data_IF_639111511569
#
_entry.id   IF_639111511569
#
_cell.length_a   1.000
_cell.length_b   1.000
_cell.length_c   1.000
_cell.angle_alpha   90.00
_cell.angle_beta   90.00
_cell.angle_gamma   90.00
#
_symmetry.space_group_name_H-M   'P 1'
#
loop_
_entity.id
_entity.type
_entity.pdbx_description
1 polymer ?
#
# COMPACT_ATOMS: atom_id res chain seq x y z
N UNK A 1 2.82 27.49 -5.71
CA UNK A 1 3.71 26.66 -5.41
C UNK A 1 3.63 25.45 -7.00
N UNK A 2 4.52 24.88 -7.35
CA UNK A 2 4.64 23.53 -8.28
C UNK A 2 5.09 22.38 -7.70
N UNK A 3 3.49 21.71 -7.61
CA UNK A 3 3.55 20.32 -6.87
C UNK A 3 3.54 19.02 -8.18
N UNK A 4 4.11 18.14 -8.25
CA UNK A 4 4.33 17.23 -9.22
C UNK A 4 4.22 15.98 -8.03
N UNK A 5 3.32 14.66 -8.35
CA UNK A 5 3.31 13.09 -8.24
C UNK A 5 3.92 12.40 -9.60
N UNK A 6 4.45 11.68 -9.38
CA UNK A 6 5.64 10.54 -9.95
C UNK A 6 4.91 9.59 -10.03
N UNK A 7 3.79 8.99 -9.34
CA UNK A 7 3.26 7.53 -9.58
C UNK A 7 1.87 7.59 -8.95
N UNK A 8 1.29 8.72 -9.56
CA UNK A 8 -0.03 8.81 -9.20
C UNK A 8 -1.49 7.49 -9.57
N UNK A 9 -1.03 6.92 -10.23
CA UNK A 9 -1.70 5.62 -10.68
C UNK A 9 -1.80 4.47 -8.99
N UNK A 10 -0.64 4.50 -8.53
CA UNK A 10 -0.49 3.87 -7.60
C UNK A 10 -1.43 3.65 -5.97
N UNK A 11 -1.67 5.17 -5.95
CA UNK A 11 -2.77 5.76 -5.24
C UNK A 11 -3.79 5.53 -5.89
N UNK A 12 -4.17 5.97 -6.74
CA UNK A 12 -5.82 7.11 -6.96
C UNK A 12 -5.42 6.20 -8.57
N UNK A 13 -5.84 5.02 -8.79
CA UNK A 13 -6.41 4.57 -10.16
C UNK A 13 -7.81 5.37 -10.62
N UNK A 14 -8.12 6.33 -10.46
CA UNK A 14 -9.22 7.09 -10.89
C UNK A 14 -10.45 7.33 -9.81
N UNK A 15 -10.25 6.32 -8.67
CA UNK A 15 -11.57 6.39 -7.77
C UNK A 15 -11.42 7.77 -6.76
N UNK A 16 -10.47 8.76 -6.90
CA UNK A 16 -10.10 9.78 -5.32
C UNK A 16 -9.65 11.18 -6.17
N UNK A 17 -9.84 12.21 -5.59
CA UNK A 17 -9.77 13.44 -6.12
C UNK A 17 -8.78 14.07 -5.97
N UNK A 18 -7.66 14.77 -6.91
CA UNK A 18 -6.75 15.54 -6.35
C UNK A 18 -6.73 16.89 -5.99
N UNK A 19 -7.79 17.41 -5.53
CA UNK A 19 -8.77 18.85 -5.41
C UNK A 19 -8.04 19.05 -4.18
N UNK A 20 -7.51 18.61 -2.97
CA UNK A 20 -7.10 19.09 -2.13
C UNK A 20 -5.51 19.25 -2.51
N UNK A 21 -4.64 18.69 -3.61
CA UNK A 21 -3.18 19.28 -3.68
C UNK A 21 -3.71 20.23 -4.45
N UNK A 22 -4.38 20.57 -5.69
CA UNK A 22 -4.88 21.45 -6.41
C UNK A 22 -5.04 22.68 -6.09
N UNK A 23 -5.54 22.45 -4.32
CA UNK A 23 -5.74 24.19 -3.76
C UNK A 23 -4.62 24.88 -3.10
N UNK A 24 -3.41 23.85 -3.49
CA UNK A 24 -2.30 24.40 -2.85
C UNK A 24 -1.28 24.87 -3.76
N UNK A 25 -1.71 24.60 -5.51
CA UNK A 25 -0.60 25.10 -6.11
C UNK A 25 -0.77 24.22 -7.36
N UNK A 26 -0.22 25.17 -8.79
CA UNK A 26 -0.07 23.97 -9.94
C UNK A 26 0.13 22.51 -10.19
N UNK A 27 -0.79 21.59 -9.70
CA UNK A 27 -0.39 20.42 -9.78
C UNK A 27 -0.23 19.66 -11.72
N UNK A 28 0.92 18.99 -11.49
CA UNK A 28 0.79 17.69 -12.16
C UNK A 28 1.45 16.28 -11.64
N UNK A 29 0.38 15.30 -12.32
CA UNK A 29 0.52 13.84 -11.90
C UNK A 29 0.33 13.01 -13.05
N UNK A 30 1.61 12.28 -12.59
CA UNK A 30 2.15 10.78 -13.46
C UNK A 30 1.55 10.09 -13.02
N UNK A 31 1.17 9.05 -13.77
CA UNK A 31 0.47 7.91 -13.46
C UNK A 31 1.75 6.68 -13.26
N UNK A 32 2.59 6.95 -13.80
CA UNK A 32 4.21 6.44 -13.68
C UNK A 32 5.16 6.93 -14.00
N UNK A 33 6.76 7.06 -13.68
CA UNK A 33 7.70 7.53 -13.57
C UNK A 33 8.68 6.58 -14.12
N UNK A 34 9.37 6.71 -15.27
CA UNK A 34 10.23 5.56 -15.57
C UNK A 34 12.01 6.11 -14.95
N UNK A 35 12.67 5.52 -14.52
CA UNK A 35 13.69 5.23 -13.45
C UNK A 35 14.48 7.27 -14.08
N UNK A 36 14.44 7.10 -15.45
CA UNK A 36 15.54 7.99 -16.26
C UNK A 36 15.14 9.33 -16.26
N UNK A 37 13.35 9.93 -15.99
CA UNK A 37 12.70 10.87 -15.96
C UNK A 37 12.31 11.16 -14.83
N UNK A 38 12.80 10.68 -13.88
CA UNK A 38 12.38 11.35 -12.64
C UNK A 38 13.10 12.78 -12.13
N UNK A 39 14.46 13.00 -12.61
CA UNK A 39 14.55 14.61 -11.99
C UNK A 39 14.11 15.74 -13.41
N UNK A 40 14.10 14.76 -14.99
CA UNK A 40 13.03 16.01 -15.50
C UNK A 40 11.55 15.98 -15.24
N UNK A 41 10.90 15.35 -14.31
CA UNK A 41 9.70 15.40 -14.23
C UNK A 41 9.24 15.99 -12.79
N UNK A 42 10.22 15.85 -11.58
CA UNK A 42 10.34 16.93 -10.83
C UNK A 42 10.63 18.38 -11.50
N UNK A 43 11.96 18.52 -12.09
CA UNK A 43 12.04 19.97 -12.66
C UNK A 43 11.93 20.81 -11.76
N UNK A 44 11.71 22.25 -11.78
CA UNK A 44 11.63 23.38 -11.00
C UNK A 44 10.37 22.92 -9.61
N UNK A 45 9.65 22.09 -9.56
CA UNK A 45 8.60 22.09 -8.70
C UNK A 45 9.22 22.21 -7.17
N UNK A 46 8.65 22.60 -6.10
CA UNK A 46 8.64 22.33 -5.05
C UNK A 46 8.75 21.67 -3.85
N UNK A 47 7.38 21.30 -4.22
CA UNK A 47 6.92 19.49 -3.66
C UNK A 47 6.56 18.84 -4.80
N UNK A 48 7.15 17.16 -4.09
CA UNK A 48 7.15 16.37 -4.73
C UNK A 48 6.58 15.02 -3.97
N UNK A 49 5.36 14.12 -4.72
CA UNK A 49 4.77 13.11 -3.94
C UNK A 49 5.42 11.65 -4.61
N UNK A 50 5.12 10.59 -4.10
CA UNK A 50 5.94 9.53 -4.20
C UNK A 50 5.31 8.47 -3.23
N UNK A 51 5.30 7.42 -4.53
CA UNK A 51 4.91 6.11 -3.18
C UNK A 51 5.89 4.71 -3.53
N UNK A 52 6.23 4.89 -4.69
CA UNK A 52 7.37 3.33 -5.03
C UNK A 52 8.41 4.16 -6.17
N UNK A 53 8.37 5.58 -6.43
CA UNK A 53 9.15 6.08 -7.01
C UNK A 53 10.54 6.51 -6.71
N UNK A 54 12.03 6.11 -6.92
CA UNK A 54 12.94 6.46 -5.85
C UNK A 54 13.40 8.02 -6.41
N UNK A 55 13.80 8.54 -4.78
CA UNK A 55 14.31 9.72 -5.08
C UNK A 55 15.64 9.63 -4.02
N UNK A 56 16.13 9.55 -5.23
CA UNK A 56 18.11 9.43 -4.82
C UNK A 56 18.67 10.88 -4.43
N UNK A 57 20.38 10.43 -4.19
CA UNK A 57 20.62 12.40 -3.99
C UNK A 57 21.54 12.90 -4.98
N UNK A 58 21.58 11.74 -6.60
CA UNK A 58 21.66 12.36 -7.50
C UNK A 58 20.29 13.70 -7.90
N UNK A 59 19.11 12.86 -7.61
CA UNK A 59 17.75 13.40 -8.06
C UNK A 59 17.63 14.26 -7.34
N UNK A 60 17.77 14.68 -6.08
CA UNK A 60 17.97 15.82 -5.34
C UNK A 60 18.36 16.97 -5.44
N UNK A 61 19.97 16.53 -6.06
CA UNK A 61 20.52 17.38 -6.20
C UNK A 61 20.56 18.65 -8.00
N UNK A 62 19.85 17.55 -8.12
CA UNK A 62 19.12 18.46 -9.70
C UNK A 62 18.21 18.93 -10.12
N UNK A 63 17.48 18.96 -8.31
CA UNK A 63 16.13 19.50 -8.11
C UNK A 63 16.74 20.88 -7.23
N UNK A 64 16.78 21.79 -7.52
CA UNK A 64 17.29 23.03 -6.22
C UNK A 64 15.99 23.52 -6.03
N UNK A 65 15.08 23.53 -6.50
CA UNK A 65 13.63 24.17 -6.11
C UNK A 65 13.01 23.34 -4.67
N UNK A 66 13.20 22.04 -4.91
CA UNK A 66 12.58 20.70 -4.04
C UNK A 66 12.74 21.40 -2.54
N UNK A 67 11.21 21.17 -1.55
CA UNK A 67 11.65 21.61 -0.65
C UNK A 67 10.95 20.63 0.23
N UNK A 68 9.54 20.14 -0.17
CA UNK A 68 8.54 19.18 0.36
C UNK A 68 9.24 17.73 -0.42
N UNK A 69 9.58 16.08 -0.11
CA UNK A 69 8.89 15.12 -0.36
C UNK A 69 8.28 14.58 0.60
N UNK A 70 6.79 14.09 -0.17
CA UNK A 70 5.60 13.32 0.73
C UNK A 70 5.64 12.26 0.14
N UNK A 71 5.90 11.10 1.00
CA UNK A 71 5.86 9.46 0.71
C UNK A 71 4.23 9.18 0.94
N UNK A 72 3.30 9.07 -0.08
CA UNK A 72 2.01 8.41 0.09
C UNK A 72 2.15 7.10 0.43
N UNK A 73 3.06 6.82 1.70
CA UNK A 73 3.19 5.22 2.15
C UNK A 73 3.64 5.68 3.32
N UNK A 74 3.42 3.94 3.83
CA UNK A 74 4.13 4.49 5.13
C UNK A 74 5.72 3.93 5.21
N UNK A 75 6.20 2.69 4.40
CA UNK A 75 7.60 2.84 4.19
C UNK A 75 8.05 3.87 3.03
N UNK A 76 9.06 4.59 3.74
CA UNK A 76 10.29 5.87 3.32
C UNK A 76 11.30 5.29 2.53
N UNK A 77 11.56 4.17 2.56
CA UNK A 77 13.16 3.55 2.31
C UNK A 77 13.19 3.98 0.33
N UNK A 78 12.33 4.57 -0.31
CA UNK A 78 12.35 4.79 -1.72
C UNK A 78 13.17 6.03 -1.70
N UNK A 79 13.62 6.89 -0.48
CA UNK A 79 14.04 8.19 -0.86
C UNK A 79 15.08 8.29 0.12
N UNK A 80 16.38 8.92 -0.43
CA UNK A 80 17.56 9.22 0.66
C UNK A 80 17.73 10.69 1.21
N UNK A 81 16.99 10.09 2.72
CA UNK A 81 16.69 10.93 3.71
C UNK A 81 17.78 11.52 4.46
N UNK A 82 18.92 10.94 4.18
CA UNK A 82 20.25 12.18 4.79
C UNK A 82 20.06 13.07 3.80
N UNK A 83 20.19 12.65 2.03
CA UNK A 83 20.86 13.28 0.98
C UNK A 83 19.77 14.86 1.49
N UNK A 84 18.42 14.52 1.42
CA UNK A 84 17.03 15.52 1.56
C UNK A 84 17.56 16.23 2.66
N UNK A 85 18.20 15.68 3.75
CA UNK A 85 18.23 16.33 5.44
C UNK A 85 19.52 17.56 4.83
N UNK A 86 20.43 16.87 3.99
CA UNK A 86 21.66 17.60 3.89
C UNK A 86 21.02 18.81 2.88
N UNK A 87 20.28 18.86 1.81
CA UNK A 87 19.88 19.87 1.38
C UNK A 87 18.71 20.65 1.36
N UNK A 88 18.17 20.37 2.79
CA UNK A 88 17.48 20.88 3.18
C UNK A 88 15.67 21.01 2.78
N UNK A 89 15.47 19.74 1.90
CA UNK A 89 14.47 19.25 2.11
C UNK A 89 13.86 18.50 3.53
N UNK A 90 12.35 18.74 3.43
CA UNK A 90 11.27 17.82 4.56
C UNK A 90 10.93 16.84 4.23
N UNK A 91 11.19 15.70 4.74
CA UNK A 91 10.56 14.52 3.89
C UNK A 91 9.45 13.89 4.94
N UNK A 92 8.03 13.92 4.64
CA UNK A 92 7.24 13.16 4.94
C UNK A 92 6.62 11.97 4.46
N UNK A 93 5.68 10.97 5.59
CA UNK A 93 5.31 9.88 5.24
C UNK A 93 3.77 9.92 6.39
N UNK A 94 3.26 8.47 5.91
CA UNK A 94 1.57 8.07 6.37
C UNK A 94 2.13 7.24 6.99
N UNK A 95 2.48 7.03 8.46
CA UNK A 95 3.34 6.04 9.48
C UNK A 95 1.87 4.71 9.94
N UNK A 96 0.37 5.44 10.14
CA UNK A 96 -0.26 4.13 10.70
C UNK A 96 -1.36 3.86 9.86
N UNK A 97 -1.65 4.06 8.79
CA UNK A 97 -3.21 4.54 8.12
C UNK A 97 -3.26 2.84 7.78
N UNK A 98 -2.47 1.72 7.46
CA UNK A 98 -2.77 0.76 7.24
C UNK A 98 -2.50 -0.40 8.66
N UNK A 99 -2.17 -0.30 9.46
CA UNK A 99 -1.98 -1.18 10.59
C UNK A 99 -2.99 -2.34 10.93
N UNK A 100 -4.44 -1.75 11.01
CA UNK A 100 -6.08 -2.54 11.31
C UNK A 100 -5.92 -2.89 10.19
N UNK A 101 -5.64 -3.03 9.16
CA UNK A 101 -6.33 -3.44 7.77
C UNK A 101 -5.06 -4.74 7.67
N UNK A 102 -3.79 -4.26 8.09
CA UNK A 102 -3.23 -5.46 7.73
C UNK A 102 -3.20 -6.77 8.60
N UNK A 103 -3.47 -5.84 9.61
CA UNK A 103 -3.68 -7.04 11.12
C UNK A 103 -4.67 -8.32 10.78
N UNK A 104 -5.84 -7.68 10.04
CA UNK A 104 -6.86 -8.27 10.35
C UNK A 104 -6.75 -9.00 9.01
N UNK A 105 -6.13 -8.78 7.96
CA UNK A 105 -5.80 -9.38 6.74
C UNK A 105 -5.08 -10.52 7.02
N UNK A 106 -3.98 -10.50 7.90
CA UNK A 106 -3.05 -11.34 8.66
C UNK A 106 -3.94 -12.73 9.31
N UNK A 107 -4.87 -12.53 9.88
CA UNK A 107 -6.49 -13.11 10.85
C UNK A 107 -6.77 -13.60 9.59
N UNK A 108 -7.17 -13.08 8.90
CA UNK A 108 -8.24 -14.05 7.59
C UNK A 108 -7.12 -14.87 6.61
N UNK A 109 -6.04 -14.61 6.51
CA UNK A 109 -4.98 -15.87 5.71
C UNK A 109 -4.67 -16.67 6.70
N UNK A 110 -4.61 -16.47 8.05
CA UNK A 110 -4.60 -17.48 9.02
C UNK A 110 -5.65 -18.61 9.08
N UNK A 111 -6.70 -17.85 9.02
CA UNK A 111 -7.88 -18.91 9.47
C UNK A 111 -8.39 -19.14 7.84
N UNK A 112 -8.39 -19.00 6.59
CA UNK A 112 -8.76 -19.46 5.85
C UNK A 112 -7.16 -20.60 5.46
N UNK A 113 -5.98 -20.41 5.85
CA UNK A 113 -4.75 -22.04 5.82
C UNK A 113 -5.48 -22.78 6.84
N UNK A 114 -6.15 -22.31 8.09
CA UNK A 114 -6.81 -23.64 9.07
C UNK A 114 -7.90 -24.24 8.33
N UNK A 115 -8.86 -23.39 7.93
CA UNK A 115 -10.23 -23.89 7.47
C UNK A 115 -10.59 -23.70 5.95
N UNK A 116 -9.41 -23.89 5.01
CA UNK A 116 -9.98 -23.98 3.37
C UNK A 116 -11.37 -23.20 3.19
N UNK A 117 -11.75 -21.89 3.78
CA UNK A 117 -13.27 -21.78 3.51
C UNK A 117 -13.15 -21.64 2.11
N UNK A 118 -12.17 -21.45 1.48
CA UNK A 118 -12.05 -20.97 -0.16
C UNK A 118 -12.61 -22.16 -0.91
N UNK A 119 -11.76 -23.37 -0.09
CA UNK A 119 -12.13 -24.91 -1.38
C UNK A 119 -13.57 -25.60 -0.62
N UNK A 120 -14.33 -25.08 0.78
CA UNK A 120 -15.03 -25.84 0.76
C UNK A 120 -16.27 -24.40 0.70
N UNK A 121 -16.20 -23.50 0.10
CA UNK A 121 -16.89 -22.99 -0.97
C UNK A 121 -17.13 -22.75 -2.37
N UNK A 122 -16.34 -23.59 -2.94
CA UNK A 122 -15.95 -24.26 -4.06
C UNK A 122 -16.41 -25.43 -4.19
N UNK A 123 -16.52 -26.31 -3.13
CA UNK A 123 -16.99 -27.97 -3.04
C UNK A 123 -18.75 -27.54 -2.97
N UNK A 124 -19.58 -26.69 -2.59
CA UNK A 124 -20.61 -25.87 -2.38
C UNK A 124 -21.17 -25.53 -3.50
N UNK A 125 -20.70 -25.12 -4.03
CA UNK A 125 -20.81 -24.63 -5.60
C UNK A 125 -20.62 -25.74 -6.56
N UNK A 126 -19.97 -26.26 -6.44
CA UNK A 126 -19.52 -27.52 -7.43
C UNK A 126 -21.04 -28.85 -7.17
N UNK A 127 -21.75 -28.67 -6.01
CA UNK A 127 -22.88 -29.42 -5.88
C UNK A 127 -22.56 -30.41 -4.85
N UNK A 128 -21.01 -30.36 -4.40
CA UNK A 128 -21.02 -31.48 -3.18
C UNK A 128 -21.10 -32.08 -1.97
N UNK A 129 -22.11 -30.85 -1.46
CA UNK A 129 -22.80 -30.47 -0.57
C UNK A 129 -24.23 -31.67 -0.49
N UNK A 130 -24.51 -31.23 -1.76
CA UNK A 130 -26.16 -31.82 -2.49
C UNK A 130 -25.90 -33.04 -2.28
N UNK A 131 -24.83 -33.64 -2.41
CA UNK A 131 -24.72 -35.24 -3.07
C UNK A 131 -23.79 -36.04 -2.14
N UNK A 132 -23.98 -35.43 -0.72
CA UNK A 132 -23.10 -36.38 0.23
C UNK A 132 -24.78 -36.64 1.23
N UNK A 133 -24.46 -38.09 1.11
CA UNK A 133 -25.97 -38.52 2.36
C UNK A 133 -25.67 -38.48 3.51
N UNK A 134 -24.28 -37.73 4.34
CA UNK A 134 -24.42 -37.61 5.64
C UNK A 134 -24.87 -35.88 5.85
N UNK A 135 -24.88 -35.36 4.70
CA UNK A 135 -24.98 -33.82 4.83
C UNK A 135 -23.82 -33.22 5.26
N UNK A 136 -22.89 -33.33 5.41
CA UNK A 136 -21.19 -32.91 5.77
C UNK A 136 -20.34 -33.55 5.07
N UNK A 137 -19.37 -32.77 4.70
CA UNK A 137 -17.92 -33.50 4.02
C UNK A 137 -16.67 -32.40 4.55
N UNK A 138 -15.58 -32.85 4.69
CA UNK A 138 -14.50 -32.47 4.81
C UNK A 138 -13.13 -33.29 4.42
N UNK A 139 -12.63 -32.90 3.92
CA UNK A 139 -11.32 -32.84 2.79
C UNK A 139 -9.93 -32.95 3.96
N UNK A 140 -9.97 -31.92 4.65
CA UNK A 140 -8.92 -32.06 5.67
C UNK A 140 -9.26 -31.98 7.23
N UNK A 141 -8.15 -32.63 8.08
CA UNK A 141 -8.43 -32.45 8.75
C UNK A 141 -8.76 -31.21 10.01
N UNK A 142 -9.90 -30.99 10.77
CA UNK A 142 -10.24 -29.86 11.56
C UNK A 142 -8.86 -29.20 12.58
N UNK A 143 -8.23 -28.41 12.12
CA UNK A 143 -7.27 -28.00 12.99
C UNK A 143 -8.27 -27.06 14.15
N UNK A 144 -8.86 -27.83 15.19
CA UNK A 144 -9.38 -27.31 15.98
C UNK A 144 -8.65 -26.88 17.25
N UNK A 145 -7.26 -26.73 17.27
CA UNK A 145 -6.17 -26.62 18.22
C UNK A 145 -6.12 -24.54 18.25
N UNK A 146 -6.46 -23.58 17.31
CA UNK A 146 -6.33 -22.76 16.81
C UNK A 146 -7.55 -22.28 17.65
N UNK A 147 -8.77 -22.76 17.55
CA UNK A 147 -10.13 -22.01 18.16
C UNK A 147 -9.86 -22.51 19.77
N UNK A 148 -9.49 -23.28 20.24
CA UNK A 148 -8.92 -23.90 21.75
C UNK A 148 -8.33 -22.79 21.97
N UNK A 149 -7.01 -22.45 21.40
CA UNK A 149 -6.55 -20.97 22.13
C UNK A 149 -6.99 -19.93 21.95
N UNK A 150 -7.72 -19.58 21.41
CA UNK A 150 -7.90 -18.28 21.14
C UNK A 150 -9.04 -18.13 22.32
N UNK A 151 -9.72 -19.04 22.36
CA UNK A 151 -10.41 -18.92 23.61
C UNK A 151 -10.39 -19.28 24.44
N UNK A 152 -9.13 -19.60 25.18
CA UNK A 152 -8.27 -19.99 26.28
C UNK A 152 -7.87 -18.29 26.96
N UNK A 153 -7.89 -17.57 25.63
CA UNK A 153 -7.51 -16.16 26.03
C UNK A 153 -8.73 -15.34 26.43
N UNK A 154 -9.77 -15.79 26.36
CA UNK A 154 -10.70 -15.09 26.79
C UNK A 154 -11.40 -15.13 28.28
N UNK A 155 -10.80 -15.98 29.08
CA UNK A 155 -11.09 -16.76 30.73
C UNK A 155 -9.44 -15.95 31.00
#
# INVERSE_FOLDING_TARGET
>A
MKIVVLDGYTENPGDLSWEGLERLGELTVYDRTPADKIAERIGDAEAVYTNKTPISAQTIGQCPNLKFIGVLATGYNVIDTAAAKAAGVIVSNIPTYGTDAVAQYAIALLLELCHHIGEHSDCVKAGEWTHNADWCFWKHPLVAVSYTHLRAHET
#
